data_IF_010951732914
#
_entry.id   IF_010951732914
#
_cell.length_a   1.000
_cell.length_b   1.000
_cell.length_c   1.000
_cell.angle_alpha   90.00
_cell.angle_beta   90.00
_cell.angle_gamma   90.00
#
_symmetry.space_group_name_H-M   'P 1'
#
loop_
_entity.id
_entity.type
_entity.pdbx_description
1 polymer ?
#
# COMPACT_ATOMS: atom_id res chain seq x y z
N UNK A 1 -0.24 7.76 -20.65
CA UNK A 1 -1.30 7.33 -19.20
C UNK A 1 -1.20 8.88 -18.80
N UNK A 2 -2.46 9.87 -19.21
CA UNK A 2 -2.48 11.21 -18.82
C UNK A 2 -1.91 11.51 -17.21
N UNK A 3 -1.16 12.20 -17.30
CA UNK A 3 -0.69 12.74 -16.21
C UNK A 3 -1.56 12.96 -14.52
N UNK A 4 -2.40 13.38 -14.99
CA UNK A 4 -3.60 13.41 -13.82
C UNK A 4 -3.89 12.02 -13.08
N UNK A 5 -3.80 11.38 -13.78
CA UNK A 5 -3.98 9.68 -13.49
C UNK A 5 -2.91 9.03 -12.68
N UNK A 6 -1.75 9.71 -12.80
CA UNK A 6 -0.11 9.54 -12.05
C UNK A 6 -0.50 9.95 -11.05
N UNK A 7 -1.11 11.11 -10.71
CA UNK A 7 -1.08 12.15 -9.44
C UNK A 7 -2.13 11.59 -8.50
N UNK A 8 -3.11 11.19 -9.29
CA UNK A 8 -4.14 10.83 -8.63
C UNK A 8 -4.30 9.10 -7.87
N UNK A 9 -3.27 8.20 -8.52
CA UNK A 9 -2.96 6.88 -7.90
C UNK A 9 -1.91 7.18 -7.00
N UNK A 10 -0.88 8.42 -6.86
CA UNK A 10 -0.15 8.84 -5.67
C UNK A 10 -0.98 9.53 -4.76
N UNK A 11 -1.76 10.25 -4.59
CA UNK A 11 -2.04 10.52 -3.74
C UNK A 11 -3.35 9.04 -3.12
N UNK A 12 -3.94 8.89 -3.63
CA UNK A 12 -4.83 7.34 -3.63
C UNK A 12 -3.68 6.51 -2.45
N UNK A 13 -2.44 6.46 -3.12
CA UNK A 13 -2.19 5.20 -2.14
C UNK A 13 -1.50 6.20 -1.19
N UNK A 14 -1.32 7.20 -0.55
CA UNK A 14 -0.86 7.60 0.75
C UNK A 14 -2.04 7.99 1.63
N UNK A 15 -3.49 8.00 0.82
CA UNK A 15 -4.26 8.09 1.44
C UNK A 15 -4.79 6.49 2.19
N UNK A 16 -4.69 5.68 1.22
CA UNK A 16 -4.72 4.02 1.61
C UNK A 16 -3.72 4.31 2.92
N UNK A 17 -2.98 4.39 3.29
CA UNK A 17 -1.49 4.32 4.67
C UNK A 17 -2.41 5.72 5.95
N UNK A 18 -2.97 6.76 5.53
CA UNK A 18 -3.64 7.22 6.33
C UNK A 18 -4.83 6.79 6.96
N UNK A 19 -5.63 6.09 6.04
CA UNK A 19 -6.43 5.12 6.59
C UNK A 19 -6.08 4.14 7.48
N UNK A 20 -5.25 3.33 7.23
CA UNK A 20 -4.67 2.39 7.74
C UNK A 20 -3.87 2.55 9.20
N UNK A 21 -3.30 4.37 9.16
CA UNK A 21 -2.73 5.04 10.60
C UNK A 21 -3.86 5.04 11.56
N UNK A 22 -5.17 5.85 10.73
CA UNK A 22 -6.48 6.53 11.69
C UNK A 22 -7.46 5.19 12.07
N UNK A 23 -7.35 4.04 11.26
CA UNK A 23 -8.11 2.41 12.07
C UNK A 23 -7.06 1.88 12.87
N UNK A 24 -5.59 2.07 13.51
CA UNK A 24 -4.76 1.93 14.07
C UNK A 24 -4.22 -0.06 13.80
N UNK A 25 -4.45 -0.25 12.33
CA UNK A 25 -4.29 -1.27 11.64
C UNK A 25 -3.13 -0.96 10.72
N UNK A 26 -2.32 0.35 10.87
CA UNK A 26 -0.82 0.48 10.10
C UNK A 26 -0.07 -0.96 10.45
N UNK A 27 0.60 -1.60 9.71
CA UNK A 27 1.41 -2.79 9.83
C UNK A 27 2.88 -1.92 10.63
N UNK A 28 3.15 -1.84 11.87
CA UNK A 28 4.11 -2.15 12.69
C UNK A 28 5.04 -2.92 12.90
N UNK A 29 5.17 -4.07 12.60
CA UNK A 29 6.04 -4.85 12.88
C UNK A 29 7.74 -4.26 13.69
N UNK A 30 7.33 -4.50 14.42
CA UNK A 30 8.70 -4.16 15.68
C UNK A 30 8.91 -5.10 15.99
N UNK A 31 10.10 -6.10 15.61
CA UNK A 31 10.94 -6.91 16.26
C UNK A 31 11.36 -6.82 17.55
N UNK A 32 10.99 -7.67 18.87
CA UNK A 32 11.93 -7.31 20.08
C UNK A 32 12.95 -7.48 20.28
N UNK A 33 13.42 -8.44 19.16
CA UNK A 33 15.15 -8.85 19.61
C UNK A 33 16.14 -8.44 18.43
N UNK A 34 16.10 -7.38 17.58
CA UNK A 34 16.63 -7.32 16.46
C UNK A 34 17.56 -5.78 16.70
N UNK A 35 18.76 -5.49 16.39
CA UNK A 35 19.29 -4.50 15.82
C UNK A 35 19.35 -4.09 14.46
N UNK A 36 18.68 -5.18 13.69
CA UNK A 36 18.50 -4.74 11.92
C UNK A 36 16.92 -4.44 11.70
N UNK A 37 16.21 -4.45 12.61
CA UNK A 37 14.65 -4.77 12.48
C UNK A 37 14.03 -3.68 11.48
N UNK A 38 14.53 -2.44 11.76
CA UNK A 38 13.84 -1.08 11.38
C UNK A 38 13.72 -1.30 9.76
N UNK A 39 13.95 -2.26 9.29
CA UNK A 39 14.02 -2.15 7.83
C UNK A 39 12.78 -3.08 6.83
N UNK A 40 12.24 -4.19 7.95
CA UNK A 40 10.89 -4.63 7.41
C UNK A 40 9.23 -4.13 7.14
N UNK A 41 9.21 -3.86 8.43
CA UNK A 41 7.67 -3.53 8.44
C UNK A 41 7.22 -3.02 7.61
N UNK A 42 7.61 -1.84 7.02
CA UNK A 42 7.40 -0.97 5.40
C UNK A 42 7.07 -1.63 4.68
N UNK A 43 7.54 -2.84 4.28
CA UNK A 43 7.21 -3.65 3.22
C UNK A 43 5.74 -4.30 3.46
N UNK A 44 5.70 -4.90 4.70
CA UNK A 44 4.23 -5.43 4.39
C UNK A 44 3.01 -4.25 4.51
N UNK A 45 3.05 -3.18 5.11
CA UNK A 45 2.33 -2.15 5.09
C UNK A 45 2.19 -1.73 3.34
N UNK A 46 3.50 -1.36 2.69
CA UNK A 46 3.63 -1.25 1.39
C UNK A 46 2.63 -2.15 0.11
N UNK A 47 3.00 -3.48 0.60
CA UNK A 47 2.67 -4.47 -0.22
C UNK A 47 0.99 -4.52 0.10
N UNK A 48 0.48 -4.43 1.36
CA UNK A 48 -0.93 -3.79 2.00
C UNK A 48 -1.44 -3.11 1.13
N UNK A 49 -1.02 -1.81 1.04
CA UNK A 49 -1.03 -0.52 0.44
C UNK A 49 -1.56 -0.68 -0.86
N UNK A 50 -0.35 -1.30 -2.05
CA UNK A 50 -0.43 -1.41 -3.14
C UNK A 50 -2.08 -2.54 -3.32
N UNK A 51 -1.80 -3.37 -2.60
CA UNK A 51 -3.23 -4.98 -3.08
C UNK A 51 -2.48 -5.75 -3.87
N UNK A 52 -0.96 -6.31 -3.21
CA UNK A 52 -0.06 -7.32 -4.04
C UNK A 52 0.15 -8.37 -3.55
N UNK A 53 0.26 -9.32 -4.12
CA UNK A 53 1.29 -10.18 -3.02
C UNK A 53 0.04 -11.41 -2.42
N UNK A 54 0.26 -11.64 -0.56
CA UNK A 54 -0.54 -11.82 -0.22
C UNK A 54 -2.04 -11.02 -0.15
N UNK A 55 -1.75 -9.57 -0.25
CA UNK A 55 -2.95 -8.44 -0.20
C UNK A 55 -4.21 -7.94 -1.10
N UNK A 56 -3.86 -9.38 -2.23
CA UNK A 56 -4.60 -9.12 -3.06
C UNK A 56 -6.54 -9.16 -3.24
N UNK A 57 -6.87 -9.47 -1.94
CA UNK A 57 -7.87 -9.53 -1.58
C UNK A 57 -8.43 -7.60 -0.88
N UNK A 58 -7.28 -7.10 -0.51
CA UNK A 58 -8.04 -5.77 0.09
C UNK A 58 -8.87 -4.86 -0.26
N UNK A 59 -9.67 -4.94 0.01
CA UNK A 59 -11.32 -3.90 -0.47
C UNK A 59 -10.78 -2.27 -0.69
N UNK A 60 -9.64 -2.09 -0.24
CA UNK A 60 -9.36 -0.57 -0.10
C UNK A 60 -7.63 -0.76 -0.35
N UNK A 61 -7.30 -0.21 -1.76
CA UNK A 61 -5.41 -0.74 -2.54
C UNK A 61 -5.28 0.24 -3.26
N UNK A 62 -4.29 0.89 -3.56
CA UNK A 62 -3.75 1.28 -4.95
C UNK A 62 -4.34 0.13 -6.23
N UNK A 63 -4.18 -0.83 -6.05
CA UNK A 63 -4.71 -1.68 -7.39
C UNK A 63 -6.01 -1.59 -7.46
N UNK A 64 -6.87 -1.53 -6.12
CA UNK A 64 -8.23 -1.71 -6.63
C UNK A 64 -8.92 -0.27 -6.75
N UNK A 65 -7.64 0.80 -6.65
CA UNK A 65 -8.51 2.03 -7.40
C UNK A 65 -8.01 1.99 -9.00
N UNK A 66 -6.71 1.49 -9.30
CA UNK A 66 -6.31 0.96 -10.20
C UNK A 66 -7.42 0.58 -11.58
N UNK A 67 -7.73 -0.03 -10.58
CA UNK A 67 -8.82 -1.33 -11.42
C UNK A 67 -10.05 -0.41 -11.75
N UNK A 68 -10.21 0.41 -10.70
CA UNK A 68 -11.72 1.49 -11.20
C UNK A 68 -11.75 2.48 -12.28
N UNK A 69 -10.35 2.92 -12.62
CA UNK A 69 -10.04 3.82 -13.35
C UNK A 69 -8.98 3.45 -14.63
N UNK A 70 -9.60 1.70 -14.36
CA UNK A 70 -8.88 1.15 -16.38
C UNK A 70 -7.52 0.76 -16.36
N UNK A 71 -6.25 1.43 -15.40
CA UNK A 71 -5.68 1.07 -16.02
C UNK A 71 -4.32 0.01 -14.91
N UNK A 72 -3.44 -0.22 -15.62
CA UNK A 72 -2.47 -1.52 -14.96
C UNK A 72 -2.21 -1.50 -13.19
N UNK A 73 -2.30 -2.81 -12.94
CA UNK A 73 -2.20 -2.73 -11.68
C UNK A 73 -0.60 -3.04 -11.38
N UNK A 74 -0.29 -2.81 -10.33
CA UNK A 74 0.88 -2.93 -9.72
C UNK A 74 1.36 -3.97 -9.11
N UNK A 75 2.01 -4.84 -9.71
CA UNK A 75 2.44 -6.23 -9.20
C UNK A 75 3.58 -6.74 -8.86
N UNK A 76 4.67 -5.45 -8.55
CA UNK A 76 6.06 -5.11 -8.23
C UNK A 76 6.25 -3.74 -7.67
N UNK A 77 7.20 -4.23 -6.73
CA UNK A 77 8.08 -3.07 -6.24
C UNK A 77 8.33 -1.52 -6.76
#
# INVERSE_FOLDING_TARGET
>A
MPDIWRLAIVLYHELVHALHYLQGECIHIIPADSPESIRYPYREEEARTIGFGPFTSETISENTFRAEIGVPLRIHW
#
